data_IF_373097107175
#
_entry.id   IF_373097107175
#
_cell.length_a   1.000
_cell.length_b   1.000
_cell.length_c   1.000
_cell.angle_alpha   90.00
_cell.angle_beta   90.00
_cell.angle_gamma   90.00
#
_symmetry.space_group_name_H-M   'P 1'
#
loop_
_entity.id
_entity.type
_entity.pdbx_description
1 polymer ?
#
# COMPACT_ATOMS: atom_id res chain seq x y z
N UNK A 1 4.54 -13.21 -26.36
CA UNK A 1 4.56 -12.65 -25.30
C UNK A 1 3.87 -11.53 -24.91
N UNK A 2 2.78 -11.49 -24.62
CA UNK A 2 1.93 -10.23 -24.45
C UNK A 2 2.93 -8.95 -23.78
N UNK A 3 3.44 -7.74 -24.50
CA UNK A 3 3.60 -6.57 -23.62
C UNK A 3 3.56 -6.33 -22.37
N UNK A 4 3.91 -6.14 -21.50
CA UNK A 4 4.19 -5.90 -19.90
C UNK A 4 3.22 -4.18 -19.65
N UNK A 5 2.55 -4.03 -18.74
CA UNK A 5 2.32 -2.60 -18.25
C UNK A 5 3.17 -1.88 -17.77
N UNK A 6 3.62 -0.96 -18.64
CA UNK A 6 4.42 0.47 -18.12
C UNK A 6 4.00 0.95 -17.22
N UNK A 7 4.61 1.97 -16.39
CA UNK A 7 3.66 3.09 -16.00
C UNK A 7 3.43 2.47 -14.92
N UNK A 8 3.21 1.36 -14.13
CA UNK A 8 2.59 1.16 -12.86
C UNK A 8 2.93 1.97 -11.29
N UNK A 9 2.43 1.68 -11.07
CA UNK A 9 2.49 2.06 -9.15
C UNK A 9 2.33 1.25 -8.42
N UNK A 10 2.66 0.20 -7.74
CA UNK A 10 2.61 -0.76 -6.87
C UNK A 10 3.10 0.07 -5.33
N UNK A 11 1.46 -0.23 -4.84
CA UNK A 11 1.20 0.44 -3.37
C UNK A 11 1.87 -0.96 -2.67
N UNK A 12 2.60 -0.98 -1.61
CA UNK A 12 3.10 -1.68 -0.45
C UNK A 12 3.52 -1.31 0.97
N UNK A 13 3.40 -1.96 1.68
CA UNK A 13 3.98 -2.39 3.11
C UNK A 13 3.19 -3.35 4.09
N UNK A 14 3.71 -3.34 5.24
CA UNK A 14 3.03 -3.80 6.12
C UNK A 14 1.58 -3.83 6.65
N UNK A 15 0.48 -4.80 6.35
CA UNK A 15 -0.36 -4.53 7.08
C UNK A 15 -0.90 -3.04 8.18
N UNK A 16 -2.16 -2.53 7.85
CA UNK A 16 -2.28 -1.39 9.23
C UNK A 16 -0.86 -0.23 9.34
N UNK A 17 -0.02 -0.26 8.25
CA UNK A 17 0.73 0.70 7.57
C UNK A 17 0.49 1.92 7.34
N UNK A 18 -1.12 2.11 6.72
CA UNK A 18 -1.48 3.12 5.91
C UNK A 18 -1.86 2.73 4.79
N UNK A 19 -1.66 2.03 4.48
CA UNK A 19 -1.70 1.55 2.36
C UNK A 19 -3.15 1.91 2.02
N UNK A 20 -3.64 1.56 2.95
CA UNK A 20 -5.25 1.81 2.37
C UNK A 20 -5.67 3.13 2.16
N UNK A 21 -5.29 4.10 3.33
CA UNK A 21 -5.27 5.61 2.83
C UNK A 21 -4.78 5.87 1.74
N UNK A 22 -3.48 5.72 2.11
CA UNK A 22 -2.48 6.35 0.88
C UNK A 22 -3.18 5.89 -0.36
N UNK A 23 -3.21 4.72 -0.53
CA UNK A 23 -3.59 4.23 -1.51
C UNK A 23 -5.19 4.94 -2.35
N UNK A 24 -6.31 5.15 -1.70
CA UNK A 24 -7.45 5.85 -1.68
C UNK A 24 -7.19 7.71 -2.13
N UNK A 25 -6.17 7.84 -1.80
CA UNK A 25 -5.74 9.23 -1.73
C UNK A 25 -5.53 9.65 -3.36
N UNK A 26 -4.17 8.88 -3.02
CA UNK A 26 -3.30 8.85 -4.62
C UNK A 26 -4.52 8.10 -6.22
N UNK A 27 -5.43 6.98 -5.62
CA UNK A 27 -6.19 6.69 -6.82
C UNK A 27 -7.32 7.67 -7.21
N UNK A 28 -7.04 8.97 -6.11
CA UNK A 28 -7.91 10.23 -6.69
C UNK A 28 -7.56 11.11 -8.03
N UNK A 29 -6.15 10.95 -8.17
CA UNK A 29 -5.47 11.63 -9.45
C UNK A 29 -5.84 11.32 -11.03
N UNK A 30 -5.77 11.66 -11.63
CA UNK A 30 -6.59 11.95 -12.85
C UNK A 30 -5.60 10.68 -14.08
N UNK A 31 -4.52 10.36 -13.93
CA UNK A 31 -3.62 9.49 -13.92
C UNK A 31 -4.26 8.24 -14.36
N UNK A 32 -4.93 7.72 -12.73
CA UNK A 32 -4.68 6.49 -12.13
C UNK A 32 -5.76 5.35 -12.75
N UNK A 33 -5.86 4.41 -12.95
CA UNK A 33 -6.86 3.33 -13.19
C UNK A 33 -6.51 2.50 -11.69
N UNK A 34 -7.42 1.85 -11.66
CA UNK A 34 -6.95 0.78 -9.76
C UNK A 34 -8.01 0.17 -10.16
N UNK A 35 -8.52 -1.37 -9.57
CA UNK A 35 -8.88 -2.16 -9.62
C UNK A 35 -10.37 -2.15 -8.37
N UNK A 36 -11.28 -2.29 -8.48
CA UNK A 36 -12.07 -1.99 -7.42
C UNK A 36 -12.74 -2.88 -6.77
N UNK A 37 -13.64 -2.54 -6.02
CA UNK A 37 -14.25 -4.08 -5.22
C UNK A 37 -15.54 -4.62 -6.00
N UNK A 38 -15.40 -3.83 -7.55
CA UNK A 38 -16.72 -4.57 -7.92
C UNK A 38 -15.59 -5.43 -9.20
N UNK A 39 -14.71 -4.67 -9.78
CA UNK A 39 -13.91 -5.77 -10.42
C UNK A 39 -13.44 -7.00 -9.38
N UNK A 40 -12.97 -6.87 -8.19
CA UNK A 40 -12.13 -7.85 -7.59
C UNK A 40 -13.23 -8.77 -7.15
N UNK A 41 -14.57 -8.55 -6.70
CA UNK A 41 -15.83 -9.75 -6.63
C UNK A 41 -15.77 -10.50 -8.03
N UNK A 42 -15.61 -9.53 -9.00
CA UNK A 42 -15.89 -10.55 -10.43
C UNK A 42 -14.64 -9.87 -11.00
N UNK A 43 -14.11 -10.88 -11.03
CA UNK A 43 -12.59 -10.34 -11.47
C UNK A 43 -12.25 -11.24 -13.40
N UNK A 44 -13.37 -12.05 -13.73
CA UNK A 44 -13.43 -12.28 -15.42
C UNK A 44 -14.57 -11.11 -16.09
N UNK A 45 -14.93 -9.87 -15.19
CA UNK A 45 -15.69 -8.66 -16.10
C UNK A 45 -14.94 -7.79 -15.73
N UNK A 46 -13.68 -7.21 -16.58
CA UNK A 46 -12.91 -6.14 -16.33
C UNK A 46 -13.69 -5.02 -16.73
N UNK A 47 -15.00 -4.67 -17.68
CA UNK A 47 -15.89 -4.29 -18.33
C UNK A 47 -16.39 -3.68 -16.74
N UNK A 48 -16.37 -4.15 -15.63
CA UNK A 48 -16.99 -3.29 -14.28
C UNK A 48 -16.45 -2.05 -13.77
N UNK A 49 -14.74 -1.96 -14.45
CA UNK A 49 -14.40 -1.13 -14.53
C UNK A 49 -14.46 0.36 -14.68
N UNK A 50 -15.51 0.81 -15.59
CA UNK A 50 -16.50 1.91 -16.48
C UNK A 50 -17.09 2.38 -14.90
N UNK A 51 -18.07 1.69 -13.59
CA UNK A 51 -18.46 2.22 -12.78
C UNK A 51 -17.42 3.09 -11.80
N UNK A 52 -15.94 2.69 -11.90
CA UNK A 52 -15.29 3.82 -11.43
C UNK A 52 -14.96 4.89 -11.57
N UNK A 53 -15.57 5.61 -12.72
CA UNK A 53 -15.53 6.84 -13.20
C UNK A 53 -16.44 7.72 -12.72
N UNK A 54 -17.66 6.89 -11.99
CA UNK A 54 -17.87 8.05 -11.30
C UNK A 54 -17.54 8.68 -9.96
N UNK A 55 -16.32 7.86 -9.27
CA UNK A 55 -15.64 8.34 -8.90
C UNK A 55 -14.55 9.22 -8.57
N UNK A 56 -14.55 10.12 -10.45
CA UNK A 56 -14.05 11.44 -10.10
C UNK A 56 -14.97 12.80 -9.88
N UNK A 57 -16.27 12.49 -10.03
CA UNK A 57 -17.13 13.38 -9.39
C UNK A 57 -17.03 13.38 -7.59
N UNK A 58 -16.60 14.86 -7.48
CA UNK A 58 -16.14 14.80 -6.09
C UNK A 58 -17.42 14.86 -5.10
N UNK A 59 -18.52 14.97 -5.20
CA UNK A 59 -19.67 14.55 -4.40
C UNK A 59 -19.76 13.51 -3.89
N UNK A 60 -19.71 13.10 -5.30
CA UNK A 60 -19.94 11.07 -4.89
C UNK A 60 -18.61 10.47 -4.60
N UNK A 61 -17.29 10.86 -4.62
CA UNK A 61 -15.72 10.28 -4.05
C UNK A 61 -15.97 10.63 -2.55
N UNK A 62 -16.82 11.77 -2.04
CA UNK A 62 -16.55 11.98 -0.47
C UNK A 62 -17.96 11.40 -0.27
N UNK A 63 -18.71 11.58 -0.39
CA UNK A 63 -20.18 10.81 0.20
C UNK A 63 -19.84 8.85 0.32
N UNK A 64 -18.79 8.57 -0.33
CA UNK A 64 -18.64 6.93 -1.06
C UNK A 64 -17.47 6.31 0.52
N UNK A 65 -17.13 7.89 0.98
CA UNK A 65 -15.84 7.42 1.75
C UNK A 65 -16.47 6.40 2.64
N UNK A 66 -17.44 6.95 3.73
CA UNK A 66 -18.16 5.97 4.50
C UNK A 66 -19.15 4.68 4.02
N UNK A 67 -19.05 4.79 2.97
CA UNK A 67 -20.44 3.73 2.09
C UNK A 67 -19.36 2.59 1.33
N UNK A 68 -19.86 1.13 1.73
CA UNK A 68 -19.77 -0.17 1.26
C UNK A 68 -19.31 -0.21 0.16
N UNK A 69 -20.82 -0.21 -0.47
CA UNK A 69 -21.17 -0.52 -1.81
C UNK A 69 -20.96 0.28 -3.10
N UNK A 70 -20.03 1.46 -2.18
CA UNK A 70 -19.74 2.35 -4.41
C UNK A 70 -18.38 1.82 -4.56
N UNK A 71 -17.88 1.58 -5.89
CA UNK A 71 -16.24 1.28 -6.23
C UNK A 71 -15.48 2.46 -5.61
N UNK A 72 -14.64 1.70 -5.06
CA UNK A 72 -13.14 2.01 -4.07
C UNK A 72 -12.18 1.00 -4.63
N UNK A 73 -10.96 1.80 -4.72
CA UNK A 73 -10.13 0.89 -4.96
C UNK A 73 -9.47 -0.70 -3.74
N UNK A 74 -9.35 -1.88 -4.22
CA UNK A 74 -9.53 -2.64 -3.52
C UNK A 74 -7.95 -3.08 -3.31
N UNK A 75 -7.79 -3.86 -2.72
CA UNK A 75 -6.41 -5.19 -2.19
C UNK A 75 -6.88 -6.25 -3.69
N UNK A 76 -7.77 -6.51 -4.31
CA UNK A 76 -7.87 -7.19 -5.39
C UNK A 76 -7.47 -8.67 -5.02
N UNK A 77 -7.38 -9.13 -4.03
CA UNK A 77 -6.61 -10.36 -3.78
C UNK A 77 -7.83 -11.37 -5.10
N UNK A 78 -8.78 -11.29 -5.05
CA UNK A 78 -9.63 -12.31 -6.18
C UNK A 78 -9.19 -12.09 -7.45
N UNK A 79 -8.79 -11.01 -7.56
CA UNK A 79 -8.63 -10.30 -9.24
C UNK A 79 -7.63 -11.23 -9.37
N UNK A 80 -5.93 -10.67 -8.26
CA UNK A 80 -4.75 -11.85 -8.97
C UNK A 80 -5.07 -12.68 -8.72
N UNK A 81 -5.87 -13.56 -7.45
CA UNK A 81 -6.17 -14.95 -7.40
C UNK A 81 -6.64 -15.86 -8.55
N UNK A 82 -7.42 -15.27 -9.50
CA UNK A 82 -7.63 -15.44 -10.90
C UNK A 82 -6.55 -16.13 -11.72
N UNK A 83 -5.22 -15.11 -11.62
CA UNK A 83 -4.28 -15.02 -12.98
C UNK A 83 -3.03 -15.64 -12.07
N UNK A 84 -3.19 -15.76 -10.64
CA UNK A 84 -2.05 -16.36 -9.60
C UNK A 84 -2.65 -17.24 -8.92
N UNK A 85 -3.08 -18.05 -9.01
CA UNK A 85 -3.54 -19.05 -8.24
C UNK A 85 -3.05 -19.33 -6.84
N UNK A 86 -3.38 -18.25 -5.24
CA UNK A 86 -2.56 -18.34 -3.86
C UNK A 86 -1.99 -17.05 -3.79
N UNK A 87 -2.35 -16.04 -5.02
CA UNK A 87 -1.89 -15.09 -4.90
C UNK A 87 -1.74 -14.16 -3.26
N UNK A 88 -2.92 -14.85 -2.79
CA UNK A 88 -3.24 -13.95 -1.50
C UNK A 88 -2.66 -14.67 -0.43
N UNK A 89 -1.97 -15.93 -0.53
CA UNK A 89 -1.49 -16.88 0.67
C UNK A 89 -0.56 -16.01 1.10
N UNK A 90 -0.03 -16.26 2.20
CA UNK A 90 1.20 -15.31 3.49
C UNK A 90 2.56 -16.42 2.69
N UNK A 91 2.62 -17.70 2.40
CA UNK A 91 3.51 -18.51 2.29
C UNK A 91 3.33 -18.73 1.08
N UNK A 92 4.30 -18.75 -0.40
CA UNK A 92 4.27 -19.14 -1.36
C UNK A 92 5.25 -19.93 -1.78
N UNK A 93 5.96 -20.44 -0.50
CA UNK A 93 7.21 -21.66 -0.75
C UNK A 93 6.41 -22.71 -1.48
N UNK A 94 7.13 -22.94 -2.40
CA UNK A 94 6.96 -24.87 -3.04
C UNK A 94 5.99 -24.10 -4.54
N UNK A 95 5.25 -23.29 -4.54
CA UNK A 95 4.47 -23.18 -5.58
C UNK A 95 5.03 -23.43 -7.22
N UNK A 96 4.24 -24.43 -7.69
CA UNK A 96 4.23 -24.32 -9.16
C UNK A 96 3.34 -23.13 -9.84
N UNK A 97 4.28 -22.85 -10.81
CA UNK A 97 3.71 -21.70 -11.92
C UNK A 97 3.02 -22.36 -12.90
N UNK A 98 2.56 -23.48 -13.00
CA UNK A 98 2.02 -24.34 -14.14
C UNK A 98 0.54 -23.29 -14.52
N UNK A 99 -0.32 -23.41 -13.60
CA UNK A 99 -1.45 -22.98 -13.74
C UNK A 99 -1.56 -21.29 -12.98
N UNK A 100 -0.21 -20.58 -13.84
CA UNK A 100 0.02 -19.04 -13.80
C UNK A 100 -0.31 -18.06 -15.08
N UNK A 101 -1.35 -17.65 -15.15
CA UNK A 101 -1.44 -16.60 -16.63
C UNK A 101 -1.25 -15.26 -16.69
N UNK A 102 -0.26 -14.98 -16.71
CA UNK A 102 0.19 -13.23 -16.40
C UNK A 102 0.07 -12.64 -17.93
N UNK A 103 -0.44 -13.37 -19.28
CA UNK A 103 -0.92 -13.13 -20.50
C UNK A 103 -2.16 -12.16 -20.23
N UNK A 104 -3.05 -13.22 -19.79
CA UNK A 104 -4.79 -12.71 -19.31
C UNK A 104 -5.04 -11.80 -18.80
N UNK A 105 -3.48 -11.77 -17.49
CA UNK A 105 -4.09 -10.39 -16.44
C UNK A 105 -3.17 -9.40 -16.95
N UNK A 106 -2.24 -9.40 -17.64
CA UNK A 106 -1.54 -8.24 -18.39
C UNK A 106 -3.18 -7.21 -19.49
N UNK A 107 -3.78 -8.32 -19.83
CA UNK A 107 -5.01 -8.19 -20.79
C UNK A 107 -6.43 -7.46 -19.86
N UNK A 108 -6.53 -8.02 -18.87
CA UNK A 108 -7.35 -7.91 -17.82
C UNK A 108 -7.29 -6.61 -17.33
N UNK A 109 -5.88 -5.85 -17.15
CA UNK A 109 -5.88 -4.63 -16.31
C UNK A 109 -5.56 -3.79 -17.44
N UNK A 110 -5.34 -3.83 -18.83
CA UNK A 110 -5.41 -3.43 -19.97
C UNK A 110 -6.84 -2.88 -20.13
N UNK A 111 -7.48 -3.79 -20.27
CA UNK A 111 -9.00 -3.72 -20.43
C UNK A 111 -9.93 -2.38 -18.89
N UNK A 112 -9.44 -2.47 -17.76
CA UNK A 112 -9.53 -1.74 -16.62
C UNK A 112 -8.93 -0.32 -16.89
N UNK A 113 -7.96 -0.23 -17.61
CA UNK A 113 -7.18 1.04 -17.81
C UNK A 113 -8.27 1.86 -18.83
N UNK A 114 -8.93 1.09 -20.14
CA UNK A 114 -9.45 1.67 -20.88
C UNK A 114 -10.84 1.65 -20.68
N UNK A 115 -11.60 0.77 -19.89
CA UNK A 115 -13.10 1.45 -18.88
C UNK A 115 -12.83 2.61 -18.63
N UNK A 116 -11.54 2.76 -17.90
CA UNK A 116 -11.70 4.06 -16.74
C UNK A 116 -11.15 5.14 -17.89
N UNK A 117 -10.88 5.09 -18.97
CA UNK A 117 -10.35 6.07 -19.76
C UNK A 117 -8.75 6.65 -19.40
N UNK A 118 -8.07 5.10 -18.50
CA UNK A 118 -6.28 6.08 -17.79
C UNK A 118 -5.49 5.59 -18.20
N UNK A 119 -4.05 5.82 -18.36
CA UNK A 119 -3.17 5.50 -19.12
C UNK A 119 -2.20 4.56 -17.90
N UNK A 120 -2.15 5.28 -16.74
CA UNK A 120 -0.89 4.55 -15.91
C UNK A 120 -2.27 3.76 -14.73
N UNK A 121 -1.89 2.52 -14.34
CA UNK A 121 -2.44 1.73 -13.20
C UNK A 121 -1.58 1.59 -11.76
N UNK A 122 -2.72 2.02 -11.19
CA UNK A 122 -2.17 1.60 -9.41
C UNK A 122 -3.01 0.17 -8.74
N UNK A 123 -1.98 -0.10 -8.28
CA UNK A 123 -2.73 -1.07 -7.32
C UNK A 123 -2.15 -1.75 -6.18
N UNK A 124 -3.18 -2.03 -4.90
CA UNK A 124 -2.27 -1.56 -3.39
C UNK A 124 -2.19 -3.50 -3.04
N UNK A 125 -0.70 -3.91 -2.36
CA UNK A 125 -0.67 -5.58 -1.90
C UNK A 125 0.35 -5.15 -0.78
N UNK A 126 -0.21 -5.67 -0.08
CA UNK A 126 -0.34 -5.87 1.42
C UNK A 126 0.54 -7.43 1.84
N UNK A 127 1.24 -7.72 3.27
CA UNK A 127 1.65 -8.76 3.36
C UNK A 127 3.33 -9.25 2.31
N UNK A 128 3.10 -10.07 2.09
CA UNK A 128 4.35 -11.02 1.30
C UNK A 128 3.88 -10.39 -0.43
N UNK A 129 5.40 -10.10 -0.81
CA UNK A 129 5.82 -8.80 -1.54
C UNK A 129 5.31 -9.67 -2.99
N UNK A 130 5.44 -10.37 -3.32
CA UNK A 130 4.96 -10.96 -4.69
C UNK A 130 5.87 -10.61 -5.84
N UNK A 131 7.03 -10.31 -5.54
CA UNK A 131 8.03 -9.53 -6.85
C UNK A 131 8.02 -10.31 -7.83
N UNK A 132 7.71 -11.70 -8.14
CA UNK A 132 7.85 -12.38 -9.24
C UNK A 132 6.53 -12.48 -10.01
N UNK A 133 5.69 -12.23 -9.62
CA UNK A 133 4.13 -12.23 -10.27
C UNK A 133 4.55 -10.93 -10.73
N UNK A 134 4.55 -9.98 -10.15
CA UNK A 134 4.55 -8.47 -10.26
C UNK A 134 5.39 -8.38 -11.75
N UNK A 135 6.83 -8.89 -11.51
CA UNK A 135 7.49 -8.66 -12.84
C UNK A 135 6.73 -9.88 -13.40
N UNK A 136 6.51 -10.30 -13.83
CA UNK A 136 5.84 -10.97 -15.21
C UNK A 136 4.44 -9.89 -16.02
N UNK A 137 4.13 -9.23 -15.14
CA UNK A 137 2.88 -8.11 -15.35
C UNK A 137 3.43 -7.02 -15.54
N UNK A 138 4.34 -6.43 -15.01
CA UNK A 138 4.55 -5.14 -14.82
C UNK A 138 5.93 -4.76 -15.95
N UNK A 139 6.66 -3.65 -16.49
CA UNK A 139 8.18 -3.58 -17.33
C UNK A 139 8.78 -3.14 -15.99
N UNK A 140 8.37 -2.08 -15.60
CA UNK A 140 9.69 -1.52 -13.98
C UNK A 140 8.49 -0.64 -13.19
N UNK A 141 7.49 -1.04 -12.87
CA UNK A 141 6.50 -0.83 -11.70
C UNK A 141 7.54 0.50 -10.50
N UNK A 142 6.70 1.27 -10.24
CA UNK A 142 7.17 1.97 -9.14
C UNK A 142 6.46 1.41 -7.96
N UNK A 143 7.79 1.03 -6.71
CA UNK A 143 7.10 0.47 -5.88
C UNK A 143 7.01 1.39 -4.88
N UNK A 144 5.95 2.16 -4.09
CA UNK A 144 5.53 2.74 -3.13
C UNK A 144 5.60 2.07 -1.53
N UNK A 145 6.84 1.45 -0.63
CA UNK A 145 6.87 1.29 0.41
C UNK A 145 6.35 2.26 1.28
N UNK A 146 5.27 2.34 2.19
CA UNK A 146 5.28 2.52 2.94
C UNK A 146 5.16 2.39 4.41
N UNK A 147 6.22 2.53 5.39
CA UNK A 147 6.35 3.04 6.79
C UNK A 147 5.78 3.35 7.66
N UNK A 148 5.53 2.80 8.84
CA UNK A 148 5.01 3.31 9.64
C UNK A 148 5.42 2.81 11.58
N UNK A 149 4.85 3.74 12.22
CA UNK A 149 6.11 3.03 13.66
C UNK A 149 5.27 2.01 14.04
N UNK A 150 6.35 0.90 14.12
CA UNK A 150 5.99 -0.82 13.94
C UNK A 150 4.87 -1.23 15.18
N UNK A 151 5.44 -0.40 16.19
CA UNK A 151 4.86 -0.32 17.50
C UNK A 151 3.35 0.18 17.31
N UNK A 152 2.64 1.16 16.85
CA UNK A 152 0.92 1.02 16.14
C UNK A 152 0.99 0.18 14.95
N UNK A 153 1.59 -0.05 14.03
CA UNK A 153 1.43 -1.28 13.22
C UNK A 153 0.87 -2.65 14.09
N UNK A 154 1.86 -2.77 15.07
CA UNK A 154 1.56 -4.01 15.79
C UNK A 154 -0.07 -3.66 16.82
N UNK A 155 0.18 -2.88 17.63
CA UNK A 155 -1.27 -2.19 18.20
C UNK A 155 -2.37 -2.54 17.24
N UNK A 156 -2.48 -1.93 16.11
CA UNK A 156 -3.38 -2.18 15.25
C UNK A 156 -3.85 -3.36 14.62
N UNK A 157 -3.23 -4.27 14.87
CA UNK A 157 -3.05 -5.87 14.88
C UNK A 157 -3.93 -6.52 15.65
N UNK A 158 -3.25 -6.20 16.69
CA UNK A 158 -4.01 -6.29 18.22
C UNK A 158 -5.58 -6.05 18.93
N UNK A 159 -5.50 -4.83 18.21
CA UNK A 159 -7.46 -4.30 18.16
C UNK A 159 -7.67 -5.10 17.37
N UNK A 160 -7.55 -5.22 16.21
CA UNK A 160 -8.16 -5.73 14.82
C UNK A 160 -8.06 -7.68 15.29
N UNK A 161 -8.36 -7.84 16.21
CA UNK A 161 -7.68 -9.38 16.12
C UNK A 161 -7.33 -10.39 14.76
N UNK A 162 -6.13 -9.11 14.01
CA UNK A 162 -5.80 -9.85 12.97
C UNK A 162 -5.38 -11.71 13.17
N UNK A 163 -6.17 -11.82 12.10
CA UNK A 163 -6.07 -13.50 12.19
C UNK A 163 -7.09 -14.57 13.16
N UNK A 164 -7.42 -14.00 13.55
CA UNK A 164 -8.59 -14.38 14.75
C UNK A 164 -10.10 -14.32 14.50
N UNK A 165 -10.32 -13.26 13.42
CA UNK A 165 -11.62 -12.71 13.21
C UNK A 165 -12.55 -13.99 13.41
N UNK A 166 -12.15 -14.75 12.74
CA UNK A 166 -13.17 -16.47 12.56
C UNK A 166 -13.45 -17.42 13.54
N UNK A 167 -11.94 -16.61 14.66
CA UNK A 167 -11.95 -17.79 15.56
C UNK A 167 -11.50 -17.02 17.08
N UNK A 168 -12.40 -16.17 17.44
CA UNK A 168 -12.18 -14.92 18.65
C UNK A 168 -11.48 -15.95 19.84
N UNK A 169 -12.41 -16.91 20.25
CA UNK A 169 -11.92 -18.00 21.37
C UNK A 169 -10.24 -18.22 21.73
N UNK A 170 -9.84 -18.19 20.15
CA UNK A 170 -7.93 -18.86 20.18
C UNK A 170 -7.44 -17.19 20.20
N UNK A 171 -7.82 -16.21 20.53
CA UNK A 171 -7.28 -14.45 20.62
C UNK A 171 -7.47 -14.78 22.09
N UNK A 172 -8.62 -15.50 22.54
CA UNK A 172 -8.80 -14.95 24.26
C UNK A 172 -8.36 -15.84 25.14
N UNK A 173 -7.76 -17.02 24.49
CA UNK A 173 -6.91 -18.16 25.25
C UNK A 173 -5.55 -17.62 25.15
N UNK A 174 -5.38 -16.70 24.66
CA UNK A 174 -3.61 -16.25 24.72
C UNK A 174 -3.40 -15.06 25.72
N UNK A 175 -2.07 -15.24 26.34
CA UNK A 175 -1.37 -13.80 27.06
C UNK A 175 -1.40 -12.92 26.36
N UNK A 176 -1.34 -11.56 26.67
CA UNK A 176 -0.85 -10.71 26.12
C UNK A 176 0.27 -10.30 25.17
N UNK A 177 1.30 -11.36 25.92
CA UNK A 177 2.73 -11.48 25.08
C UNK A 177 3.09 -12.17 24.37
N UNK A 178 2.48 -13.24 24.27
CA UNK A 178 2.06 -14.90 23.24
C UNK A 178 1.30 -13.50 21.86
N UNK A 179 0.61 -12.96 21.81
CA UNK A 179 -0.34 -11.89 20.52
C UNK A 179 0.87 -11.21 20.55
N UNK A 180 1.25 -10.67 21.34
CA UNK A 180 2.62 -9.45 20.72
C UNK A 180 3.72 -10.22 19.82
N UNK A 181 3.97 -11.50 20.58
CA UNK A 181 4.86 -12.20 19.48
C UNK A 181 4.50 -12.68 18.72
N UNK A 182 3.25 -13.00 18.33
CA UNK A 182 2.71 -13.51 16.71
C UNK A 182 2.55 -12.50 16.00
N UNK A 183 2.27 -11.23 16.62
CA UNK A 183 1.99 -9.73 16.36
C UNK A 183 3.14 -9.36 15.41
N UNK A 184 4.33 -9.05 16.15
CA UNK A 184 5.65 -8.70 15.78
C UNK A 184 6.54 -9.38 15.07
N UNK A 185 6.44 -10.83 14.92
CA UNK A 185 6.67 -11.54 13.76
C UNK A 185 6.29 -11.66 12.36
N UNK A 186 4.90 -11.54 12.55
CA UNK A 186 3.95 -10.97 11.48
C UNK A 186 4.45 -9.90 10.75
N UNK A 187 4.82 -8.31 11.30
CA UNK A 187 5.64 -7.67 10.65
C UNK A 187 6.92 -7.86 10.43
N UNK A 188 7.46 -8.38 11.03
CA UNK A 188 9.32 -8.75 10.79
C UNK A 188 9.06 -9.57 9.36
N UNK A 189 8.32 -10.66 9.13
CA UNK A 189 8.24 -11.19 7.47
C UNK A 189 7.66 -10.25 6.83
N UNK A 190 6.86 -9.30 7.33
CA UNK A 190 6.38 -8.04 6.07
C UNK A 190 7.50 -7.16 5.73
N UNK A 191 8.20 -6.87 6.56
CA UNK A 191 9.57 -6.05 6.60
C UNK A 191 10.34 -6.78 5.69
N UNK A 192 10.98 -7.55 5.98
CA UNK A 192 12.32 -8.02 5.46
C UNK A 192 12.00 -9.02 4.07
N UNK A 193 10.42 -9.31 3.56
CA UNK A 193 10.09 -9.35 2.15
C UNK A 193 10.51 -8.16 1.29
N UNK A 194 10.83 -7.21 1.55
CA UNK A 194 10.72 -5.78 0.96
C UNK A 194 11.95 -5.79 0.19
N UNK A 195 12.75 -6.62 -0.01
CA UNK A 195 13.81 -6.90 0.01
C UNK A 195 13.88 -7.11 -1.89
N UNK A 196 13.03 -8.67 -1.96
CA UNK A 196 12.47 -8.87 -3.17
C UNK A 196 11.95 -7.49 -3.96
N UNK A 197 11.43 -6.76 -3.58
CA UNK A 197 11.03 -5.65 -4.55
C UNK A 197 12.14 -4.61 -4.61
N UNK A 198 13.16 -4.77 -4.36
CA UNK A 198 14.03 -3.91 -4.82
C UNK A 198 14.99 -3.92 -5.92
N UNK A 199 14.12 -4.97 -6.62
CA UNK A 199 14.57 -5.30 -8.61
C UNK A 199 13.70 -4.11 -9.21
N UNK A 200 12.92 -3.19 -8.89
CA UNK A 200 11.81 -2.32 -9.37
C UNK A 200 12.21 -1.12 -8.50
N UNK A 201 11.71 -0.04 -9.47
CA UNK A 201 11.94 1.35 -8.75
C UNK A 201 11.29 1.66 -7.19
N UNK A 202 12.09 1.49 -6.67
CA UNK A 202 11.48 1.24 -4.98
C UNK A 202 11.70 2.73 -4.28
N UNK A 203 11.05 2.94 -3.59
CA UNK A 203 10.73 3.63 -2.53
C UNK A 203 10.27 3.89 -1.56
N UNK A 204 10.92 4.38 -0.06
CA UNK A 204 10.61 3.78 0.91
C UNK A 204 10.09 5.18 1.54
N UNK A 205 8.80 5.41 1.99
CA UNK A 205 8.15 6.44 2.19
C UNK A 205 7.78 6.22 3.68
N UNK A 206 6.68 7.64 4.55
CA UNK A 206 6.41 7.52 5.70
C UNK A 206 5.33 7.42 6.17
N UNK A 207 4.50 6.87 6.95
CA UNK A 207 3.28 7.42 7.27
C UNK A 207 3.05 8.65 7.62
N UNK A 208 3.54 8.95 9.03
CA UNK A 208 3.90 10.01 9.80
C UNK A 208 4.12 10.86 9.01
N UNK A 209 4.53 11.35 7.93
CA UNK A 209 4.88 12.56 6.77
C UNK A 209 3.44 13.04 6.20
N UNK A 210 2.69 11.81 5.67
CA UNK A 210 1.90 11.93 4.84
C UNK A 210 0.41 12.33 5.98
N UNK A 211 0.37 12.29 6.98
CA UNK A 211 -0.40 12.60 7.79
C UNK A 211 -0.03 13.96 8.44
N UNK A 212 1.26 14.05 8.69
CA UNK A 212 1.46 15.40 9.50
C UNK A 212 1.63 16.69 8.24
N UNK A 213 2.08 16.75 6.89
CA UNK A 213 2.49 17.35 6.19
C UNK A 213 1.81 16.96 4.77
N UNK A 214 0.11 16.54 4.72
CA UNK A 214 0.07 15.86 3.60
C UNK A 214 0.29 16.49 2.30
N UNK A 215 -0.19 17.59 1.90
CA UNK A 215 0.28 18.57 0.46
C UNK A 215 1.44 18.30 -0.03
N UNK A 216 2.93 18.37 1.14
CA UNK A 216 4.25 18.19 0.81
C UNK A 216 4.15 16.71 0.61
N UNK A 217 4.15 16.11 1.12
CA UNK A 217 4.04 14.51 1.01
C UNK A 217 3.57 14.07 -0.39
N UNK A 218 2.48 14.47 -0.78
CA UNK A 218 1.66 14.09 -2.04
C UNK A 218 2.44 15.18 -3.50
N UNK A 219 3.07 16.22 -2.82
CA UNK A 219 3.54 17.24 -3.90
C UNK A 219 4.86 16.48 -4.31
N UNK A 220 5.56 15.87 -3.23
CA UNK A 220 7.03 14.70 -3.64
C UNK A 220 6.61 13.31 -4.06
N UNK A 221 5.75 13.10 -3.77
CA UNK A 221 5.17 11.87 -4.18
C UNK A 221 4.95 11.64 -6.14
N UNK A 222 4.28 12.69 -6.17
CA UNK A 222 3.63 13.14 -7.99
C UNK A 222 5.07 13.58 -8.52
N UNK A 223 5.85 14.33 -7.50
CA UNK A 223 6.97 15.02 -8.51
C UNK A 223 7.79 12.90 -8.72
N UNK A 224 8.35 12.88 -7.95
CA UNK A 224 8.78 11.49 -7.80
C UNK A 224 8.45 10.10 -9.07
N UNK A 225 6.76 10.48 -9.21
CA UNK A 225 6.06 9.40 -10.37
C UNK A 225 5.96 10.22 -11.55
N UNK A 226 6.38 11.61 -12.36
CA UNK A 226 6.67 12.41 -12.67
C UNK A 226 5.30 12.57 -13.11
N UNK A 227 4.25 12.92 -12.22
CA UNK A 227 3.03 13.10 -12.60
C UNK A 227 2.63 14.34 -12.35
N UNK A 228 1.73 15.41 -12.82
CA UNK A 228 1.28 16.64 -12.67
C UNK A 228 0.83 16.87 -11.36
N UNK A 229 1.03 18.49 -11.13
CA UNK A 229 0.64 18.97 -9.66
C UNK A 229 -1.06 19.39 -10.07
N UNK A 230 -1.68 18.44 -9.85
CA UNK A 230 -3.12 19.03 -10.40
C UNK A 230 -3.90 19.53 -8.90
N UNK A 231 -4.63 20.76 -9.08
CA UNK A 231 -5.51 21.25 -8.17
C UNK A 231 -6.50 20.77 -7.29
N UNK A 232 -7.08 20.23 -8.62
CA UNK A 232 -8.49 19.27 -8.28
C UNK A 232 -7.95 18.04 -7.03
N UNK A 233 -6.95 17.29 -7.08
CA UNK A 233 -6.58 16.36 -6.50
C UNK A 233 -5.79 17.00 -5.29
N UNK A 234 -5.44 18.24 -4.92
CA UNK A 234 -5.20 18.90 -3.69
C UNK A 234 -6.14 19.29 -3.27
N UNK A 235 -7.39 19.44 -3.48
CA UNK A 235 -8.72 20.12 -3.34
C UNK A 235 -9.55 18.95 -2.64
N UNK A 236 -9.41 17.54 -3.19
CA UNK A 236 -9.60 16.32 -2.47
C UNK A 236 -8.80 16.01 -1.66
N UNK A 237 -7.67 16.22 -1.29
CA UNK A 237 -6.69 16.13 -0.32
C UNK A 237 -7.10 16.39 1.23
N UNK A 238 -6.90 17.46 0.49
CA UNK A 238 -7.65 18.42 1.67
C UNK A 238 -8.80 18.33 2.78
N UNK A 239 -9.82 17.59 2.25
CA UNK A 239 -11.42 17.04 2.55
C UNK A 239 -11.18 16.03 3.38
N UNK A 240 -9.81 15.56 3.05
CA UNK A 240 -9.47 13.77 3.91
C UNK A 240 -9.05 14.33 5.62
N UNK A 241 -10.01 13.48 6.00
CA UNK A 241 -9.67 13.70 8.01
C UNK A 241 -8.72 12.63 8.19
N UNK A 242 -6.86 13.13 8.33
CA UNK A 242 -5.48 12.49 8.48
C UNK A 242 -5.84 12.21 10.24
N UNK A 243 -5.67 11.48 10.63
CA UNK A 243 -5.62 11.37 12.21
C UNK A 243 -4.22 10.84 12.82
N UNK A 244 -3.96 12.58 13.15
CA UNK A 244 -2.26 12.22 13.96
C UNK A 244 -2.37 11.53 14.87
N UNK A 245 -3.20 11.60 15.92
CA UNK A 245 -3.08 10.52 17.09
C UNK A 245 -3.20 8.61 16.70
N UNK A 246 -2.99 8.41 15.56
CA UNK A 246 -3.18 6.86 15.40
C UNK A 246 -2.02 6.03 15.72
N UNK A 247 -1.12 7.23 15.54
CA UNK A 247 0.40 6.43 16.03
C UNK A 247 0.58 6.24 17.22
N UNK A 248 -0.17 7.19 18.33
CA UNK A 248 -0.05 6.83 20.04
C UNK A 248 -1.00 6.21 20.47
N UNK A 249 -1.90 5.81 20.27
CA UNK A 249 -2.56 4.95 20.77
C UNK A 249 -2.01 3.25 21.15
N UNK A 250 -1.14 2.64 20.63
CA UNK A 250 -0.47 1.47 21.77
C UNK A 250 0.49 2.05 22.67
N UNK A 251 0.62 3.24 23.46
CA UNK A 251 1.07 3.82 24.76
C UNK A 251 0.24 3.67 25.81
N UNK A 252 -1.41 3.51 25.11
CA UNK A 252 -2.02 3.24 26.59
C UNK A 252 -2.95 2.13 26.23
N UNK A 253 -2.92 1.15 24.81
CA UNK A 253 -3.70 0.04 24.81
C UNK A 253 -2.83 -1.32 25.42
N UNK A 254 -1.36 -0.97 26.10
CA UNK A 254 -1.01 -2.96 26.69
C UNK A 254 -0.73 -2.40 28.20
N UNK A 255 -0.29 -3.26 28.51
CA UNK A 255 0.51 -3.03 30.20
C UNK A 255 1.65 -2.65 29.63
N UNK A 256 2.37 -2.52 30.87
CA UNK A 256 3.59 -1.95 31.00
C UNK A 256 4.31 -2.66 30.40
N UNK A 257 5.08 -3.99 30.30
CA UNK A 257 5.34 -5.51 30.07
C UNK A 257 5.34 -5.65 28.40
N UNK A 258 3.98 -5.30 28.52
CA UNK A 258 4.01 -5.11 26.51
C UNK A 258 4.26 -4.37 25.91
N UNK A 259 4.16 -2.61 26.21
CA UNK A 259 5.47 -1.85 25.99
C UNK A 259 6.67 -1.91 25.82
N UNK A 260 7.33 -2.38 27.04
CA UNK A 260 8.48 -3.24 27.15
C UNK A 260 9.03 -3.91 25.96
N UNK A 261 8.42 -4.93 26.04
CA UNK A 261 8.17 -5.77 25.22
C UNK A 261 8.39 -5.62 23.75
N UNK A 262 7.45 -4.49 23.06
CA UNK A 262 7.43 -3.82 22.02
C UNK A 262 8.33 -3.15 21.23
N UNK A 263 9.23 -2.31 22.79
CA UNK A 263 10.18 -1.63 22.14
C UNK A 263 11.43 -2.64 22.08
N UNK A 264 11.70 -3.64 22.70
CA UNK A 264 12.73 -4.36 22.76
C UNK A 264 12.40 -4.84 21.23
N UNK A 265 11.41 -5.97 20.78
CA UNK A 265 11.61 -6.72 20.22
C UNK A 265 11.48 -6.40 18.90
N UNK A 266 11.04 -4.44 18.79
CA UNK A 266 10.72 -4.02 17.33
C UNK A 266 12.05 -2.68 17.03
N UNK A 267 13.01 -2.49 18.46
CA UNK A 267 13.76 -1.69 18.40
C UNK A 267 14.60 -1.68 16.38
N UNK A 268 15.02 -2.77 16.15
CA UNK A 268 15.82 -2.30 14.89
C UNK A 268 14.58 -1.19 13.67
N UNK A 269 13.56 -2.02 13.63
CA UNK A 269 12.72 -1.71 13.26
C UNK A 269 12.09 -0.21 13.29
N UNK A 270 11.98 0.46 14.39
CA UNK A 270 11.98 1.78 14.72
C UNK A 270 13.14 2.63 14.55
N UNK A 271 14.15 2.13 15.21
CA UNK A 271 15.16 3.02 14.14
C UNK A 271 15.65 2.93 13.08
N UNK A 272 15.38 1.92 11.83
CA UNK A 272 14.96 2.27 10.69
C UNK A 272 14.22 3.86 10.29
N UNK A 273 12.66 3.22 10.67
CA UNK A 273 11.64 4.32 10.34
C UNK A 273 12.20 5.63 11.44
N UNK A 274 12.31 5.96 12.02
CA UNK A 274 12.92 6.76 12.53
C UNK A 274 14.24 7.68 11.69
N UNK A 275 15.12 6.91 11.14
CA UNK A 275 15.99 7.36 10.04
C UNK A 275 15.13 7.91 8.70
N UNK A 276 14.54 7.24 8.33
CA UNK A 276 13.83 7.69 7.55
C UNK A 276 13.13 8.85 7.59
N UNK A 277 12.69 9.01 8.75
CA UNK A 277 11.64 10.56 9.28
C UNK A 277 12.80 11.27 9.05
N UNK A 278 13.74 11.30 9.59
CA UNK A 278 15.07 12.38 9.53
C UNK A 278 15.71 12.86 8.27
N UNK A 279 15.61 11.99 7.58
CA UNK A 279 16.29 11.86 5.94
C UNK A 279 14.83 12.83 5.13
N UNK A 280 14.31 12.69 5.32
CA UNK A 280 13.04 13.46 4.37
C UNK A 280 13.02 14.65 4.80
N UNK A 281 12.91 14.88 6.63
CA UNK A 281 13.04 16.48 7.03
C UNK A 281 13.88 17.12 6.78
N UNK A 282 14.92 16.40 6.46
CA UNK A 282 16.59 17.09 6.25
C UNK A 282 16.45 18.25 4.70
N UNK A 283 16.36 19.48 5.11
CA UNK A 283 15.93 20.05 3.44
C UNK A 283 17.12 19.63 2.30
N UNK A 284 17.23 19.08 1.48
CA UNK A 284 18.17 19.00 0.46
C UNK A 284 19.54 19.42 0.01
N UNK A 285 20.42 19.28 1.01
CA UNK A 285 21.74 19.95 0.57
C UNK A 285 21.78 20.71 -0.73
N UNK A 286 21.99 21.86 -0.82
CA UNK A 286 22.44 22.26 -2.47
C UNK A 286 23.52 21.86 -3.62
N UNK A 287 23.94 20.95 -2.74
CA UNK A 287 25.38 20.13 -3.51
C UNK A 287 25.22 19.33 -4.58
N UNK A 288 23.74 18.66 -4.36
CA UNK A 288 23.50 18.26 -5.49
C UNK A 288 22.74 18.64 -6.59
N UNK A 289 22.34 19.82 -6.08
CA UNK A 289 22.17 20.68 -7.46
C UNK A 289 23.38 21.20 -8.65
N UNK A 290 24.28 21.64 -8.06
CA UNK A 290 25.54 22.17 -8.50
C UNK A 290 26.24 20.53 -9.70
N UNK A 291 26.19 19.34 -9.53
CA UNK A 291 26.47 18.11 -10.54
C UNK A 291 25.71 18.12 -11.80
N UNK A 292 24.21 17.90 -12.06
CA UNK A 292 23.33 18.44 -12.91
C UNK A 292 23.82 19.72 -13.99
N UNK A 293 24.34 20.93 -13.69
CA UNK A 293 24.64 21.65 -14.57
C UNK A 293 25.77 21.81 -15.27
N UNK A 294 26.96 21.14 -14.94
CA UNK A 294 27.93 20.95 -15.38
C UNK A 294 28.50 19.76 -16.33
N UNK A 295 27.43 19.23 -16.64
CA UNK A 295 27.29 17.98 -17.61
C UNK A 295 26.75 18.34 -19.05
N UNK A 296 27.10 19.58 -19.75
CA UNK A 296 26.82 20.17 -20.73
C UNK A 296 27.67 20.30 -22.10
#
# INVERSE_FOLDING_TARGET
MTEKISNAVVLHGPGRSGTTLFSRILSTHSAFAWISGYVNRFPGYPFLAVFNRVMEIDTVERFSRSRRFWPRPAEAYNFWNRYFPYFSEPEIRGRTKQHDRPDECIAAIRHVQRYQRKDRFITKITGAPRATELARVFASPHVLYIHRDPRAVVASYYRQRWGYKTTPERFESKTEIELLTEYVRRYEMSFEGRGGLKSFQFHDLVYEHMVDEPVHFFRSVLSLLGLPQEAAFFDRLTSWKLDRQANKAWTTQFSKEGIAFLNESLAPFIDFTMDLQRKATSPVSDDERSRDQSGS
#
